data_IF_124374318942
#
_entry.id   IF_124374318942
#
_cell.length_a   1.000
_cell.length_b   1.000
_cell.length_c   1.000
_cell.angle_alpha   90.00
_cell.angle_beta   90.00
_cell.angle_gamma   90.00
#
_symmetry.space_group_name_H-M   'P 1'
#
loop_
_entity.id
_entity.type
_entity.pdbx_description
1 polymer ?
#
# COMPACT_ATOMS: atom_id res chain seq x y z
N UNK A 1 -6.79 22.31 -4.68
CA UNK A 1 -7.25 20.57 -4.73
C UNK A 1 -6.81 20.29 -6.44
N UNK A 2 -6.55 19.23 -6.27
CA UNK A 2 -6.39 18.37 -8.10
C UNK A 2 -7.06 17.47 -7.69
N UNK A 3 -7.16 16.78 -9.33
CA UNK A 3 -7.66 15.53 -9.16
C UNK A 3 -6.96 14.54 -8.44
N UNK A 4 -5.70 14.47 -8.35
CA UNK A 4 -4.84 13.69 -7.84
C UNK A 4 -5.12 13.93 -6.09
N UNK A 5 -5.73 14.49 -5.56
CA UNK A 5 -5.54 14.46 -3.63
C UNK A 5 -7.52 13.75 -4.06
N UNK A 6 -8.48 14.08 -4.45
CA UNK A 6 -9.98 13.31 -4.45
C UNK A 6 -9.68 11.67 -4.46
N UNK A 7 -9.18 11.48 -5.85
CA UNK A 7 -8.26 10.07 -6.07
C UNK A 7 -7.82 9.01 -4.77
N UNK A 8 -6.86 9.97 -3.99
CA UNK A 8 -6.28 9.71 -2.82
C UNK A 8 -7.40 9.02 -1.62
N UNK A 9 -8.34 10.55 -1.39
CA UNK A 9 -9.01 10.21 -0.34
C UNK A 9 -10.01 9.22 -0.34
N UNK A 10 -10.31 9.11 -2.04
CA UNK A 10 -10.92 7.96 -2.46
C UNK A 10 -10.12 6.62 -1.81
N UNK A 11 -9.16 6.33 -2.55
CA UNK A 11 -8.61 4.98 -1.94
C UNK A 11 -8.31 4.90 -0.49
N UNK A 12 -8.31 6.08 0.40
CA UNK A 12 -8.40 5.52 1.56
C UNK A 12 -9.64 5.40 2.05
N UNK A 13 -10.76 6.07 1.73
CA UNK A 13 -11.96 5.01 1.95
C UNK A 13 -12.58 3.76 1.35
N UNK A 14 -12.17 3.24 0.29
CA UNK A 14 -12.08 2.11 0.08
C UNK A 14 -11.41 1.01 1.11
N UNK A 15 -12.42 0.04 0.91
CA UNK A 15 -12.10 -0.71 1.84
C UNK A 15 -10.79 -1.84 2.02
N UNK A 16 -9.94 -2.24 3.24
CA UNK A 16 -8.74 -3.18 3.10
C UNK A 16 -8.47 -3.89 2.20
N UNK A 17 -9.65 -5.06 2.26
CA UNK A 17 -9.53 -6.63 1.72
C UNK A 17 -9.96 -6.55 0.22
N UNK A 18 -10.33 -5.37 -0.14
CA UNK A 18 -10.61 -4.81 -1.44
C UNK A 18 -9.86 -4.63 -2.29
N UNK A 19 -9.28 -3.48 -1.04
CA UNK A 19 -7.57 -3.15 -2.21
C UNK A 19 -7.07 -4.12 -2.29
N UNK A 20 -5.95 -4.94 -1.12
CA UNK A 20 -5.76 -6.13 -1.26
C UNK A 20 -5.81 -7.12 -2.41
N UNK A 21 -7.02 -7.84 -2.70
CA UNK A 21 -7.81 -8.01 -3.63
C UNK A 21 -6.95 -7.64 -5.72
N UNK A 22 -7.37 -6.31 -5.38
CA UNK A 22 -7.04 -5.58 -6.34
C UNK A 22 -6.29 -5.61 -6.59
N UNK A 23 -4.72 -5.53 -5.93
CA UNK A 23 -3.67 -5.86 -5.98
C UNK A 23 -3.00 -7.35 -6.35
N UNK A 24 -3.63 -7.80 -5.63
CA UNK A 24 -3.17 -9.16 -6.06
C UNK A 24 -3.62 -9.59 -7.28
N UNK A 25 -4.42 -9.23 -7.99
CA UNK A 25 -5.15 -9.27 -9.36
C UNK A 25 -4.33 -8.20 -10.31
N UNK A 26 -3.54 -7.02 -10.05
CA UNK A 26 -2.42 -6.58 -10.86
C UNK A 26 -1.34 -6.92 -10.94
N UNK A 27 -0.73 -7.67 -9.55
CA UNK A 27 0.04 -8.69 -9.56
C UNK A 27 -0.02 -9.66 -10.65
N UNK A 28 -0.89 -10.46 -10.27
CA UNK A 28 -1.39 -11.84 -11.32
C UNK A 28 -1.63 -11.10 -12.91
N UNK A 29 -1.86 -10.02 -13.40
CA UNK A 29 -1.55 -9.94 -14.37
C UNK A 29 -0.89 -9.61 -15.10
N UNK A 30 0.25 -8.98 -14.40
CA UNK A 30 1.84 -8.57 -14.44
C UNK A 30 2.31 -9.86 -15.23
N UNK A 31 2.36 -10.56 -13.83
CA UNK A 31 2.99 -12.01 -13.80
C UNK A 31 2.77 -12.61 -15.22
N UNK A 32 1.20 -12.60 -15.55
CA UNK A 32 1.01 -13.46 -16.87
C UNK A 32 1.47 -12.95 -17.89
N UNK A 33 1.48 -11.22 -18.40
CA UNK A 33 2.80 -10.87 -19.22
C UNK A 33 3.75 -11.31 -19.26
N UNK A 34 4.45 -11.14 -18.18
CA UNK A 34 5.88 -10.89 -18.02
C UNK A 34 6.26 -12.56 -18.23
N UNK A 35 5.34 -13.55 -18.31
CA UNK A 35 5.84 -14.94 -18.37
C UNK A 35 5.38 -15.88 -19.54
N UNK A 36 4.66 -14.81 -20.20
CA UNK A 36 3.74 -15.37 -21.14
C UNK A 36 2.65 -16.51 -21.33
N UNK A 37 2.23 -16.69 -20.22
CA UNK A 37 1.47 -17.96 -19.70
C UNK A 37 0.38 -17.19 -19.11
N UNK A 38 -0.83 -17.40 -19.73
CA UNK A 38 -2.15 -17.01 -19.12
C UNK A 38 -2.87 -17.70 -18.24
N UNK A 39 -2.66 -18.66 -17.81
CA UNK A 39 -2.84 -19.66 -17.11
C UNK A 39 -2.20 -19.36 -15.51
N UNK A 40 -1.07 -18.32 -15.40
CA UNK A 40 -1.25 -18.47 -13.69
C UNK A 40 -2.00 -17.68 -12.98
N UNK A 41 -2.21 -18.57 -12.03
CA UNK A 41 -2.63 -17.94 -10.63
C UNK A 41 -2.11 -17.69 -9.54
N UNK A 42 -2.28 -16.53 -8.71
CA UNK A 42 -1.30 -16.26 -7.34
C UNK A 42 -2.30 -17.38 -6.35
N UNK A 43 -3.24 -17.75 -6.65
CA UNK A 43 -4.03 -18.40 -5.34
C UNK A 43 -2.86 -20.17 -5.59
N UNK A 44 -2.25 -20.83 -6.52
CA UNK A 44 -1.60 -21.71 -6.70
C UNK A 44 -0.33 -21.49 -6.67
N UNK A 45 0.47 -20.38 -5.94
CA UNK A 45 1.73 -20.04 -5.19
C UNK A 45 1.29 -20.19 -4.15
N UNK A 46 1.85 -21.26 -3.65
CA UNK A 46 2.65 -21.29 -1.80
C UNK A 46 3.78 -19.92 -1.59
N UNK A 47 3.27 -18.45 -1.18
CA UNK A 47 4.01 -17.74 -1.29
C UNK A 47 4.09 -16.73 0.21
N UNK A 48 5.69 -17.08 0.45
CA UNK A 48 6.07 -16.21 1.75
C UNK A 48 6.22 -14.63 1.29
N UNK A 49 4.92 -13.78 1.43
CA UNK A 49 5.05 -12.46 0.95
C UNK A 49 5.69 -11.47 2.05
N UNK A 50 6.78 -11.01 1.61
CA UNK A 50 7.35 -9.91 2.01
C UNK A 50 7.02 -8.56 2.15
N UNK A 51 6.25 -7.85 2.46
CA UNK A 51 5.59 -6.58 2.29
C UNK A 51 6.79 -5.52 2.89
N UNK A 52 8.07 -4.66 2.46
CA UNK A 52 8.31 -3.76 2.67
C UNK A 52 7.90 -2.67 2.50
N UNK A 53 7.18 -1.52 3.31
CA UNK A 53 6.73 -0.54 2.92
C UNK A 53 7.16 0.84 3.70
N UNK A 54 8.24 1.84 3.19
CA UNK A 54 8.33 2.65 3.86
C UNK A 54 7.83 3.86 2.99
N UNK A 55 6.57 4.72 3.54
CA UNK A 55 6.01 5.81 3.24
C UNK A 55 5.94 7.22 4.29
N UNK A 56 6.20 7.85 3.01
CA UNK A 56 6.56 9.43 3.40
C UNK A 56 5.32 10.23 3.33
N UNK A 57 4.86 10.56 3.78
CA UNK A 57 3.51 11.21 3.61
C UNK A 57 3.10 12.80 3.78
N UNK A 58 3.48 13.90 3.31
CA UNK A 58 3.36 15.19 3.76
C UNK A 58 2.08 15.51 4.05
N UNK A 59 1.65 15.90 5.68
CA UNK A 59 0.65 16.43 5.88
C UNK A 59 -0.29 16.79 5.12
N UNK A 60 -1.51 16.25 4.70
CA UNK A 60 -2.65 16.85 4.12
C UNK A 60 -3.34 17.77 4.61
N UNK A 61 -4.04 17.41 5.92
CA UNK A 61 -4.99 18.28 6.82
C UNK A 61 -4.81 17.95 8.58
N UNK A 62 -3.96 17.43 9.26
CA UNK A 62 -3.60 17.23 10.42
C UNK A 62 -2.22 18.11 11.21
N UNK A 63 -2.62 18.81 12.15
CA UNK A 63 -1.45 19.36 12.18
C UNK A 63 -0.66 18.41 13.25
N UNK A 64 0.31 18.77 13.76
CA UNK A 64 1.83 18.18 14.57
C UNK A 64 0.88 17.52 15.46
N UNK A 65 0.23 18.15 16.85
CA UNK A 65 -0.40 17.74 17.84
C UNK A 65 -1.47 16.20 17.56
N UNK A 66 -1.87 15.76 16.42
CA UNK A 66 -3.08 14.47 16.84
C UNK A 66 -2.45 13.53 15.78
N UNK A 67 -1.01 13.35 16.16
CA UNK A 67 -0.26 13.02 15.10
C UNK A 67 0.75 11.88 16.43
N UNK A 68 0.94 10.65 16.23
CA UNK A 68 1.81 9.91 17.78
C UNK A 68 3.05 10.47 17.47
N UNK A 69 3.99 10.15 18.63
CA UNK A 69 5.31 10.80 18.02
C UNK A 69 6.06 9.81 17.69
N UNK A 70 5.54 8.44 17.63
CA UNK A 70 6.31 7.22 17.05
C UNK A 70 6.26 7.35 15.30
N UNK A 71 5.80 7.87 15.05
CA UNK A 71 5.87 8.41 13.58
C UNK A 71 6.18 9.35 13.10
N UNK A 72 6.47 10.42 13.97
CA UNK A 72 6.81 11.62 12.97
C UNK A 72 8.13 11.49 12.41
N UNK A 73 8.43 12.22 11.64
CA UNK A 73 9.81 12.32 10.84
C UNK A 73 10.74 13.65 12.01
N UNK A 74 11.70 14.05 11.88
CA UNK A 74 12.61 14.24 12.97
C UNK A 74 12.37 16.31 12.66
N UNK A 75 12.09 16.43 10.84
CA UNK A 75 11.62 17.39 10.86
C UNK A 75 9.68 17.95 10.72
N UNK A 76 9.29 17.12 11.58
CA UNK A 76 8.48 17.43 12.03
C UNK A 76 7.31 17.91 10.88
N UNK A 77 7.04 17.15 9.81
CA UNK A 77 6.35 17.77 8.27
C UNK A 77 5.86 16.71 7.85
N UNK A 78 5.74 15.26 8.15
CA UNK A 78 5.58 14.30 7.36
C UNK A 78 5.21 13.37 8.46
N UNK A 79 4.67 11.82 8.43
CA UNK A 79 4.12 11.21 8.91
C UNK A 79 5.17 10.18 8.09
N UNK A 80 5.76 8.95 8.53
CA UNK A 80 6.74 8.01 8.14
C UNK A 80 6.10 6.93 8.87
N UNK A 81 5.46 5.97 7.68
CA UNK A 81 5.13 4.80 7.78
C UNK A 81 6.20 3.53 7.60
N UNK A 82 7.02 3.02 8.67
CA UNK A 82 7.92 1.71 7.84
C UNK A 82 7.20 0.01 8.76
N UNK A 83 6.47 -0.44 7.93
CA UNK A 83 6.30 -1.85 8.10
C UNK A 83 6.97 -2.51 7.26
N UNK A 84 6.76 -3.41 7.66
CA UNK A 84 7.41 -5.13 7.26
C UNK A 84 6.38 -6.22 7.85
N UNK A 85 5.70 -6.57 6.49
CA UNK A 85 4.81 -7.74 6.84
C UNK A 85 5.01 -9.15 5.92
N UNK A 86 5.13 -10.20 7.12
CA UNK A 86 5.45 -11.33 6.75
C UNK A 86 4.23 -12.09 6.78
N UNK A 87 3.69 -12.62 5.76
CA UNK A 87 2.46 -13.17 5.51
C UNK A 87 2.78 -14.69 4.81
N UNK A 88 2.80 -15.97 5.45
CA UNK A 88 2.64 -17.15 4.59
C UNK A 88 1.50 -17.56 4.44
N UNK A 89 1.34 -18.04 3.60
CA UNK A 89 -0.01 -19.01 3.07
C UNK A 89 0.40 -20.67 2.60
#
# INVERSE_FOLDING_TARGET
>A
MKYTDYLRLFLLLVDSDKKVERVADLIQVNMRKASGKDSFKISDCSTYMRVESEVSIKYLFLSKPFIPEALRTEDGKRIKFDTILYKGY
#
